data_IF_347185495831
#
_entry.id   IF_347185495831
#
_cell.length_a   1.000
_cell.length_b   1.000
_cell.length_c   1.000
_cell.angle_alpha   90.00
_cell.angle_beta   90.00
_cell.angle_gamma   90.00
#
_symmetry.space_group_name_H-M   'P 1'
#
loop_
_entity.id
_entity.type
_entity.pdbx_description
1 polymer ?
#
# COMPACT_ATOMS: atom_id res chain seq x y z
N UNK A 1 11.21 6.26 3.54
CA UNK A 1 10.49 7.60 4.26
C UNK A 1 8.68 6.70 4.21
N UNK A 2 8.73 6.49 3.01
CA UNK A 2 6.75 6.00 2.68
C UNK A 2 6.82 4.61 3.32
N UNK A 3 7.32 3.93 3.74
CA UNK A 3 6.99 2.72 4.48
C UNK A 3 6.60 3.07 6.24
N UNK A 4 6.97 3.96 6.93
CA UNK A 4 6.92 4.43 8.17
C UNK A 4 4.99 4.56 8.30
N UNK A 5 5.21 5.01 7.32
CA UNK A 5 3.33 5.75 7.16
C UNK A 5 2.15 4.47 6.63
N UNK A 6 2.58 3.72 6.17
CA UNK A 6 1.64 2.58 5.73
C UNK A 6 1.90 1.41 6.62
N UNK A 7 3.26 1.08 7.44
CA UNK A 7 2.84 0.16 8.54
C UNK A 7 2.08 -0.32 8.89
N UNK A 8 1.73 0.94 9.87
CA UNK A 8 0.55 1.22 11.12
C UNK A 8 -0.83 0.82 10.60
N UNK A 9 -0.99 1.01 9.34
CA UNK A 9 -2.47 0.49 8.65
C UNK A 9 -2.63 -1.10 8.22
N UNK A 10 -1.74 -1.37 7.99
CA UNK A 10 -1.59 -2.94 7.95
C UNK A 10 -1.89 -3.55 9.56
N UNK A 11 -2.83 -4.55 8.77
CA UNK A 11 -3.66 -5.84 9.80
C UNK A 11 -2.27 -6.66 10.29
N UNK A 12 -2.53 -6.12 12.44
CA UNK A 12 -1.15 -6.74 13.11
C UNK A 12 -1.59 -8.61 13.14
N UNK A 13 -0.05 -9.16 12.93
CA UNK A 13 -0.41 -9.81 12.67
C UNK A 13 0.02 -10.75 13.73
N UNK A 14 -1.01 -11.57 14.35
CA UNK A 14 -1.94 -12.19 15.48
C UNK A 14 -0.98 -13.66 16.03
N UNK A 15 -0.47 -14.08 15.00
CA UNK A 15 -0.17 -15.25 15.39
C UNK A 15 2.08 -15.30 14.93
N UNK A 16 2.79 -15.56 15.49
CA UNK A 16 4.03 -16.57 16.23
C UNK A 16 4.82 -17.34 14.79
N UNK A 17 4.42 -17.50 14.03
CA UNK A 17 4.99 -17.91 12.48
C UNK A 17 6.08 -16.48 12.30
N UNK A 18 7.40 -16.47 11.35
CA UNK A 18 8.41 -16.00 10.46
C UNK A 18 7.60 -15.71 9.43
N UNK A 19 6.50 -14.65 9.03
CA UNK A 19 5.89 -14.32 8.04
C UNK A 19 6.86 -13.73 6.83
N UNK A 20 6.82 -14.25 5.66
CA UNK A 20 7.36 -13.00 4.64
C UNK A 20 6.92 -11.68 4.83
N UNK A 21 7.96 -10.43 5.09
CA UNK A 21 7.84 -9.39 5.46
C UNK A 21 6.72 -8.81 4.77
N UNK A 22 5.72 -7.74 5.82
CA UNK A 22 4.65 -7.05 4.79
C UNK A 22 5.08 -6.01 3.72
N UNK A 23 6.32 -5.57 3.94
CA UNK A 23 6.70 -4.28 3.02
C UNK A 23 7.29 -5.28 1.68
N UNK A 24 7.63 -6.34 2.00
CA UNK A 24 8.31 -7.27 0.57
C UNK A 24 6.85 -7.32 -0.05
N UNK A 25 5.77 -8.12 0.37
CA UNK A 25 4.46 -8.45 0.28
C UNK A 25 3.75 -7.21 -0.51
N UNK A 26 3.47 -6.54 -0.10
CA UNK A 26 3.16 -4.74 -0.35
C UNK A 26 3.84 -4.36 -1.51
N UNK A 27 5.35 -4.18 -1.72
CA UNK A 27 6.17 -4.18 -2.91
C UNK A 27 5.85 -5.31 -3.89
N UNK A 28 5.74 -6.65 -3.73
CA UNK A 28 5.25 -7.31 -4.36
C UNK A 28 3.99 -7.08 -5.35
N UNK A 29 3.21 -6.78 -4.57
CA UNK A 29 0.96 -6.41 -5.17
C UNK A 29 1.40 -4.69 -6.07
N UNK A 30 2.38 -4.23 -5.61
CA UNK A 30 2.42 -2.80 -6.19
C UNK A 30 2.98 -3.02 -7.66
N UNK A 31 4.39 -4.01 -7.52
CA UNK A 31 4.98 -4.58 -9.00
C UNK A 31 4.24 -5.10 -9.64
N UNK A 32 3.22 -5.97 -9.26
CA UNK A 32 1.72 -6.70 -10.42
C UNK A 32 1.24 -5.73 -10.55
N UNK A 33 0.60 -4.98 -10.02
CA UNK A 33 -0.03 -3.91 -10.80
C UNK A 33 0.45 -2.86 -11.49
N UNK A 34 1.55 -2.52 -11.13
CA UNK A 34 2.57 -1.48 -11.93
C UNK A 34 2.87 -2.02 -13.26
N UNK A 35 2.92 -3.25 -13.43
CA UNK A 35 3.01 -3.81 -14.45
C UNK A 35 2.33 -5.01 -15.43
N UNK A 36 0.88 -4.84 -14.92
CA UNK A 36 -0.14 -5.43 -15.35
C UNK A 36 0.08 -7.39 -15.34
N UNK A 37 1.47 -7.45 -15.14
CA UNK A 37 1.84 -8.67 -15.59
C UNK A 37 0.69 -10.27 -14.41
N UNK A 38 0.68 -11.45 -15.08
CA UNK A 38 0.20 -12.18 -14.11
C UNK A 38 0.45 -12.78 -13.33
N UNK A 39 0.15 -12.95 -12.20
CA UNK A 39 0.31 -13.25 -10.28
C UNK A 39 2.00 -14.19 -10.69
N UNK A 40 1.61 -15.48 -11.50
CA UNK A 40 2.28 -16.42 -11.91
C UNK A 40 4.10 -15.93 -12.04
N UNK A 41 3.74 -14.83 -12.61
CA UNK A 41 5.47 -14.38 -13.35
C UNK A 41 6.09 -12.57 -12.09
N UNK A 42 5.04 -13.15 -11.28
CA UNK A 42 5.64 -11.92 -9.83
C UNK A 42 7.27 -12.68 -9.52
N UNK A 43 8.06 -11.48 -9.95
CA UNK A 43 9.50 -11.82 -9.57
C UNK A 43 9.26 -12.55 -7.85
N UNK A 44 10.20 -13.81 -7.75
CA UNK A 44 10.70 -14.19 -6.41
C UNK A 44 11.11 -13.51 -5.36
N UNK A 45 11.85 -12.82 -5.70
CA UNK A 45 12.09 -11.47 -4.79
C UNK A 45 11.18 -11.06 -3.69
N UNK A 46 9.88 -11.07 -4.37
CA UNK A 46 9.10 -10.91 -3.70
C UNK A 46 8.62 -11.77 -2.58
N UNK A 47 8.47 -12.89 -2.34
CA UNK A 47 7.74 -14.24 -2.13
C UNK A 47 7.17 -14.51 -3.48
N UNK A 48 6.59 -16.19 -2.51
CA UNK A 48 5.74 -17.02 -3.89
C UNK A 48 4.41 -16.27 -4.16
N UNK A 49 4.36 -16.10 -5.48
CA UNK A 49 2.99 -15.32 -6.01
C UNK A 49 1.98 -16.18 -5.52
N UNK A 50 1.59 -17.43 -4.56
CA UNK A 50 0.64 -17.34 -4.23
C UNK A 50 0.08 -16.67 -2.80
N UNK A 51 1.20 -16.55 -1.89
CA UNK A 51 1.24 -15.59 -0.79
C UNK A 51 1.22 -14.41 -1.00
N UNK A 52 1.54 -13.61 -1.81
CA UNK A 52 0.81 -12.72 -2.69
C UNK A 52 -0.65 -12.35 -2.95
N UNK A 53 -0.72 -13.40 -4.09
CA UNK A 53 -2.41 -13.27 -4.14
C UNK A 53 -3.43 -13.36 -2.87
N UNK A 54 -2.75 -14.77 -2.12
CA UNK A 54 -3.66 -14.66 -0.53
C UNK A 54 -3.84 -13.47 0.36
N UNK A 55 -2.26 -12.61 0.41
CA UNK A 55 -2.57 -11.23 1.05
C UNK A 55 -3.28 -9.97 0.36
N UNK A 56 -2.81 -10.09 -0.67
CA UNK A 56 -3.67 -9.06 -1.73
C UNK A 56 -5.33 -9.69 -0.95
N UNK A 57 -5.86 -10.83 -1.47
CA UNK A 57 -7.42 -10.72 -1.26
C UNK A 57 -7.35 -10.72 0.25
N UNK A 58 -6.74 -11.05 1.02
CA UNK A 58 -7.04 -10.96 2.54
C UNK A 58 -7.55 -9.34 2.81
N UNK A 59 -6.29 -8.44 2.27
CA UNK A 59 -5.96 -6.66 2.74
C UNK A 59 -7.48 -6.32 1.60
N UNK A 60 -7.99 -7.01 0.62
CA UNK A 60 -8.57 -6.05 -0.20
C UNK A 60 -10.19 -6.12 0.80
N UNK A 61 -10.58 -7.83 1.29
CA UNK A 61 -11.34 -7.64 1.91
C UNK A 61 -11.65 -7.94 3.25
N UNK A 62 -10.68 -7.35 4.01
CA UNK A 62 -10.72 -6.62 5.46
C UNK A 62 -10.97 -5.18 5.48
N UNK A 63 -10.52 -4.38 4.18
CA UNK A 63 -10.93 -3.11 3.93
C UNK A 63 -9.37 -2.24 4.16
N UNK A 64 -8.28 -3.03 4.25
CA UNK A 64 -6.95 -2.69 4.23
C UNK A 64 -6.44 -1.58 2.91
N UNK A 65 -6.45 -1.79 2.01
CA UNK A 65 -6.34 -0.90 0.94
C UNK A 65 -6.68 0.09 0.69
N UNK A 66 -8.00 0.10 1.24
CA UNK A 66 -9.34 1.54 1.61
C UNK A 66 -8.64 2.35 2.90
N UNK A 67 -8.41 1.60 3.78
CA UNK A 67 -7.65 2.14 5.38
C UNK A 67 -6.16 3.00 4.20
N UNK A 68 -5.63 2.37 3.81
CA UNK A 68 -4.07 3.30 2.72
C UNK A 68 -4.82 4.37 2.24
N UNK A 69 -5.82 4.20 1.51
CA UNK A 69 -6.29 5.05 0.18
C UNK A 69 -7.12 6.11 1.33
N UNK A 70 -7.73 6.16 1.81
CA UNK A 70 -8.22 7.43 3.16
C UNK A 70 -7.00 8.09 3.63
N UNK A 71 -6.01 7.04 4.68
CA UNK A 71 -4.86 8.09 5.31
C UNK A 71 -3.67 8.23 4.06
N UNK A 72 -3.78 8.34 2.87
CA UNK A 72 -3.04 8.62 1.79
C UNK A 72 -3.66 10.28 1.25
N UNK A 73 -5.47 10.36 0.89
CA UNK A 73 -5.87 11.48 0.65
C UNK A 73 -5.91 12.27 2.01
N UNK A 74 -5.92 12.08 3.14
CA UNK A 74 -5.93 12.98 4.39
C UNK A 74 -4.40 13.60 4.13
N UNK A 75 -3.25 12.53 3.93
CA UNK A 75 -1.87 13.36 3.78
C UNK A 75 -2.22 14.51 2.39
N UNK A 76 -2.47 14.39 1.60
CA UNK A 76 -2.56 14.85 0.23
C UNK A 76 -3.82 16.26 0.45
N UNK A 77 -4.89 16.42 0.99
CA UNK A 77 -5.62 17.09 1.38
C UNK A 77 -4.67 18.29 2.53
N UNK A 78 -3.80 17.90 3.51
CA UNK A 78 -3.35 18.47 4.15
C UNK A 78 -2.40 18.99 4.12
N UNK A 79 -1.35 18.56 2.33
CA UNK A 79 -0.42 19.07 2.05
C UNK A 79 -0.88 19.98 0.78
N UNK A 80 -1.99 19.86 0.36
CA UNK A 80 -2.70 20.80 -0.73
C UNK A 80 -3.35 21.92 0.07
N UNK A 81 -3.77 22.08 1.15
CA UNK A 81 -4.61 23.32 2.05
C UNK A 81 -3.03 24.20 2.11
N UNK A 82 -1.65 23.64 2.25
CA UNK A 82 -0.88 24.02 1.95
C UNK A 82 -0.13 24.82 0.88
N UNK A 83 -0.83 24.36 -0.37
CA UNK A 83 -0.75 25.17 -1.72
C UNK A 83 -1.96 26.37 -2.00
N UNK A 84 -2.76 25.91 -1.55
CA UNK A 84 -3.99 27.05 -1.62
C UNK A 84 -3.67 28.17 -1.25
N UNK A 85 -2.83 28.58 -0.98
CA UNK A 85 -2.69 29.87 0.10
C UNK A 85 -1.81 31.03 -1.27
N UNK A 86 -1.76 30.23 -2.30
CA UNK A 86 -1.08 31.60 -3.19
C UNK A 86 -2.00 31.47 -4.16
N UNK A 87 -3.30 31.94 -4.16
CA UNK A 87 -3.92 32.68 -5.19
C UNK A 87 -4.11 34.00 -4.66
N UNK A 88 -3.52 34.55 -5.22
CA UNK A 88 -3.14 36.19 -5.72
C UNK A 88 -4.60 35.98 -6.63
N UNK A 89 -5.33 37.57 -6.28
CA UNK A 89 -6.52 38.36 -7.48
C UNK A 89 -5.83 38.96 -8.17
N UNK A 90 -6.29 38.17 -9.46
CA UNK A 90 -6.17 38.50 -10.83
C UNK A 90 -7.45 39.91 -10.68
N UNK A 91 -6.54 41.12 -10.72
CA UNK A 91 -7.23 42.18 -11.65
C UNK A 91 -7.93 42.22 -13.27
#
# INVERSE_FOLDING_TARGET
MEWEFVRPLLPESLRGRKRLDDRTVLNGIVWKFRTGTAWRDVPERYGSWHTLHTRFRRWALDGTFERMLRAAQTRADAAGDMNRAVRLPRR
#
